data_IF_363166693246
#
_entry.id   IF_363166693246
#
_cell.length_a   1.000
_cell.length_b   1.000
_cell.length_c   1.000
_cell.angle_alpha   90.00
_cell.angle_beta   90.00
_cell.angle_gamma   90.00
#
_symmetry.space_group_name_H-M   'P 1'
#
loop_
_entity.id
_entity.type
_entity.pdbx_description
1 polymer ?
#
# COMPACT_ATOMS: atom_id res chain seq x y z
N UNK A 1 -2.79 -16.80 -20.45
CA UNK A 1 -3.39 -15.10 -20.61
C UNK A 1 -3.60 -14.98 -19.20
N UNK A 2 -3.38 -13.99 -18.52
CA UNK A 2 -3.67 -13.39 -17.11
C UNK A 2 -4.82 -12.49 -16.92
N UNK A 3 -5.90 -12.92 -16.49
CA UNK A 3 -6.55 -12.15 -15.85
C UNK A 3 -6.28 -11.00 -15.38
N UNK A 4 -7.59 -9.75 -14.73
CA UNK A 4 -7.09 -8.76 -14.30
C UNK A 4 -6.60 -9.42 -12.51
N UNK A 5 -7.37 -9.98 -12.22
CA UNK A 5 -7.01 -10.65 -10.67
C UNK A 5 -5.86 -11.03 -10.66
N UNK A 6 -5.32 -11.90 -11.30
CA UNK A 6 -3.97 -12.62 -11.55
C UNK A 6 -2.86 -11.62 -12.11
N UNK A 7 -3.21 -10.31 -12.37
CA UNK A 7 -2.04 -9.37 -12.83
C UNK A 7 -1.78 -8.72 -11.78
N UNK A 8 -2.82 -8.40 -10.77
CA UNK A 8 -2.74 -7.54 -9.72
C UNK A 8 -2.26 -8.18 -8.46
N UNK A 9 -2.82 -9.27 -8.22
CA UNK A 9 -1.90 -10.63 -7.02
C UNK A 9 -0.19 -10.22 -7.81
N UNK A 10 0.00 -10.61 -8.66
CA UNK A 10 1.18 -10.67 -9.18
C UNK A 10 2.09 -9.40 -8.70
N UNK A 11 1.83 -8.05 -9.02
CA UNK A 11 2.41 -6.63 -8.71
C UNK A 11 2.11 -6.46 -7.22
N UNK A 12 1.45 -7.33 -6.79
CA UNK A 12 1.69 -7.31 -4.84
C UNK A 12 2.23 -7.74 -4.55
N UNK A 13 2.43 -9.14 -5.04
CA UNK A 13 3.59 -9.94 -4.31
C UNK A 13 4.88 -9.57 -4.89
N UNK A 14 4.94 -8.53 -6.10
CA UNK A 14 6.66 -7.73 -6.20
C UNK A 14 6.63 -7.26 -5.27
N UNK A 15 5.55 -6.05 -4.85
CA UNK A 15 5.78 -5.20 -4.21
C UNK A 15 6.22 -5.51 -2.86
N UNK A 16 5.89 -6.86 -2.03
CA UNK A 16 5.64 -7.47 -0.77
C UNK A 16 6.86 -7.84 -0.65
N UNK A 17 7.54 -8.52 -1.49
CA UNK A 17 8.84 -9.18 -1.91
C UNK A 17 9.67 -7.75 -1.66
N UNK A 18 9.66 -6.71 -2.30
CA UNK A 18 10.42 -5.62 -2.47
C UNK A 18 10.50 -5.23 -0.71
N UNK A 19 9.33 -5.02 -0.59
CA UNK A 19 9.49 -4.58 1.04
C UNK A 19 10.08 -5.82 1.95
N UNK A 20 10.03 -6.84 1.90
CA UNK A 20 10.92 -7.90 3.17
C UNK A 20 12.27 -7.68 2.68
N UNK A 21 12.74 -7.52 1.35
CA UNK A 21 14.19 -7.20 1.02
C UNK A 21 14.95 -5.97 1.92
N UNK A 22 13.49 -4.96 2.02
CA UNK A 22 14.30 -3.74 2.63
C UNK A 22 14.19 -3.67 4.15
N UNK A 23 13.94 -5.01 4.32
CA UNK A 23 13.72 -5.40 6.19
C UNK A 23 12.17 -4.85 6.80
N UNK A 24 11.13 -4.60 5.89
CA UNK A 24 10.31 -4.30 6.48
C UNK A 24 9.53 -5.83 6.57
N UNK A 25 8.17 -5.91 8.05
CA UNK A 25 7.91 -7.27 8.42
C UNK A 25 6.11 -6.59 7.46
N UNK A 26 6.13 -8.00 7.26
CA UNK A 26 4.63 -7.44 6.09
C UNK A 26 3.10 -7.92 7.42
N UNK A 27 2.51 -7.21 7.54
CA UNK A 27 1.54 -7.37 9.08
C UNK A 27 0.57 -8.27 7.97
N UNK A 28 -0.07 -7.76 7.23
CA UNK A 28 -1.87 -7.99 6.12
C UNK A 28 -1.31 -7.81 5.09
N UNK A 29 -1.72 -8.22 4.26
CA UNK A 29 -1.84 -8.10 2.85
C UNK A 29 -3.50 -8.43 2.84
N UNK A 30 -3.40 -7.13 1.57
CA UNK A 30 -5.72 -7.45 1.20
C UNK A 30 -6.38 -7.18 2.22
N UNK A 31 -6.01 -6.32 3.44
CA UNK A 31 -6.81 -5.87 4.70
C UNK A 31 -8.39 -5.57 3.94
N UNK A 32 -9.24 -5.91 4.46
CA UNK A 32 -10.55 -5.17 4.29
C UNK A 32 -11.36 -4.71 5.34
N UNK A 33 -11.99 -3.81 5.14
CA UNK A 33 -12.83 -3.22 6.38
C UNK A 33 -14.16 -3.32 5.82
N UNK A 34 -14.48 -4.62 5.79
CA UNK A 34 -16.52 -4.49 5.05
C UNK A 34 -16.30 -3.54 3.96
N UNK A 35 -17.16 -2.55 4.15
CA UNK A 35 -17.58 -1.56 2.68
C UNK A 35 -16.63 -0.59 3.11
N UNK A 36 -15.87 -0.41 3.81
CA UNK A 36 -14.85 0.80 3.80
C UNK A 36 -13.72 1.14 3.17
N UNK A 37 -13.66 -0.47 2.85
CA UNK A 37 -12.68 -0.43 1.73
C UNK A 37 -11.47 -1.47 1.47
N UNK A 38 -10.46 -1.19 1.04
CA UNK A 38 -8.80 -2.42 1.48
C UNK A 38 -7.90 -1.51 1.29
N UNK A 39 -7.12 -2.30 2.08
CA UNK A 39 -5.57 -1.93 1.86
C UNK A 39 -4.66 -2.57 1.40
N UNK A 40 -4.01 -2.89 0.38
CA UNK A 40 -3.11 -3.77 -0.43
C UNK A 40 -2.31 -4.32 0.65
N UNK A 41 -1.72 -3.71 1.68
CA UNK A 41 -0.04 -4.02 2.13
C UNK A 41 -0.37 -3.21 3.38
N UNK A 42 0.20 -4.13 4.94
CA UNK A 42 -0.20 -3.10 5.67
C UNK A 42 1.50 -3.72 6.29
N UNK A 43 2.42 -2.76 6.68
CA UNK A 43 4.00 -3.13 6.98
C UNK A 43 4.11 -2.71 8.18
N UNK A 44 5.56 -3.18 8.76
CA UNK A 44 6.66 -2.54 9.82
C UNK A 44 7.68 -2.47 9.16
N UNK A 45 8.25 -0.71 9.39
CA UNK A 45 9.24 -0.35 8.83
C UNK A 45 10.28 -0.87 9.49
N UNK A 46 12.25 -1.05 9.46
CA UNK A 46 12.98 -1.01 10.40
C UNK A 46 13.23 -0.97 11.42
N UNK A 47 12.46 0.33 11.90
CA UNK A 47 12.26 0.67 13.02
C UNK A 47 10.90 0.67 13.86
N UNK A 48 10.21 0.13 13.11
CA UNK A 48 8.75 -0.20 13.70
C UNK A 48 7.76 0.56 13.14
N UNK A 49 8.21 1.53 12.49
CA UNK A 49 6.71 2.52 11.56
C UNK A 49 5.88 1.36 11.16
N UNK A 50 4.87 1.51 11.56
CA UNK A 50 3.60 1.55 10.81
C UNK A 50 3.60 1.97 9.28
N UNK A 51 3.69 1.27 8.12
CA UNK A 51 3.66 1.54 6.79
C UNK A 51 2.33 1.04 6.23
N UNK A 52 1.12 1.94 5.36
CA UNK A 52 0.15 1.63 4.94
C UNK A 52 0.32 1.70 3.07
N UNK A 53 0.52 0.79 2.32
CA UNK A 53 1.05 0.74 1.01
C UNK A 53 -0.27 0.69 0.28
N UNK A 54 -0.23 1.56 -1.03
CA UNK A 54 -0.69 1.20 -1.94
C UNK A 54 -0.42 0.71 -3.15
N UNK A 55 -0.30 -0.18 -3.77
CA UNK A 55 0.15 -0.74 -4.91
C UNK A 55 -0.53 -0.06 -6.22
N UNK A 56 0.16 0.28 -7.09
CA UNK A 56 -0.41 0.26 -8.29
C UNK A 56 0.62 -0.47 -9.45
N UNK A 57 0.01 -0.67 -10.25
CA UNK A 57 0.41 -1.13 -11.85
C UNK A 57 0.37 -0.02 -12.66
N UNK A 58 1.82 -0.18 -13.15
CA UNK A 58 1.52 1.13 -14.14
C UNK A 58 1.77 0.83 -15.82
N UNK A 59 2.06 -0.49 -15.93
CA UNK A 59 2.45 -0.83 -17.22
C UNK A 59 3.72 -0.61 -18.03
N UNK A 60 4.16 -0.53 -19.64
CA UNK A 60 4.81 -0.09 -20.11
C UNK A 60 5.50 1.41 -20.09
N UNK A 61 6.74 1.85 -19.29
CA UNK A 61 7.02 3.10 -19.54
C UNK A 61 6.92 3.73 -18.38
N UNK A 62 6.44 3.87 -17.08
CA UNK A 62 6.07 5.33 -16.39
C UNK A 62 5.76 5.16 -15.31
N UNK A 63 6.63 5.86 -14.39
CA UNK A 63 6.21 5.96 -12.70
C UNK A 63 5.36 7.25 -12.83
N UNK A 64 5.58 8.64 -13.81
CA UNK A 64 5.50 9.64 -13.50
C UNK A 64 4.00 10.05 -12.90
N UNK A 65 3.22 9.31 -13.18
CA UNK A 65 1.61 9.30 -12.54
C UNK A 65 1.37 8.90 -11.49
N UNK A 66 2.74 7.80 -10.52
CA UNK A 66 1.78 6.86 -9.59
C UNK A 66 1.60 7.45 -8.65
N UNK A 67 1.91 8.55 -8.20
CA UNK A 67 1.08 9.33 -7.10
C UNK A 67 0.18 9.85 -7.40
N UNK A 68 0.00 10.28 -8.86
CA UNK A 68 -1.17 11.47 -9.07
C UNK A 68 -2.62 10.04 -8.90
N UNK A 69 -2.37 8.70 -9.24
CA UNK A 69 -2.99 7.81 -9.59
C UNK A 69 -3.87 7.29 -8.50
N UNK A 70 -3.67 7.64 -7.25
CA UNK A 70 -4.24 7.88 -5.81
C UNK A 70 -5.21 9.24 -5.77
N UNK A 71 -5.73 9.46 -5.85
CA UNK A 71 -6.29 10.58 -5.71
C UNK A 71 -7.28 11.14 -4.41
N UNK A 72 -7.44 11.99 -4.53
CA UNK A 72 -8.13 12.42 -2.82
C UNK A 72 -9.46 11.53 -2.43
N UNK A 73 -10.09 11.16 -3.18
CA UNK A 73 -10.96 9.84 -2.73
C UNK A 73 -10.67 8.88 -2.29
N UNK A 74 -9.17 7.79 -2.94
CA UNK A 74 -9.28 6.73 -2.60
C UNK A 74 -7.91 7.01 -1.44
N UNK A 75 -6.95 8.29 -1.04
CA UNK A 75 -6.64 8.82 0.34
C UNK A 75 -8.05 8.30 1.11
N UNK A 76 -8.25 9.23 0.94
CA UNK A 76 -10.03 9.30 2.01
C UNK A 76 -10.17 7.82 2.46
N UNK A 77 -10.54 6.99 1.42
CA UNK A 77 -10.86 5.44 1.69
C UNK A 77 -9.69 4.75 2.59
N UNK A 78 -8.65 5.05 2.10
CA UNK A 78 -7.06 4.00 2.57
C UNK A 78 -7.12 4.89 4.36
N UNK A 79 -7.00 6.13 4.60
CA UNK A 79 -7.61 6.21 5.58
C UNK A 79 -8.69 6.04 6.72
N UNK A 80 -9.67 5.77 6.06
CA UNK A 80 -10.61 5.36 7.02
C UNK A 80 -10.73 4.23 6.92
N UNK A 81 -9.93 2.85 6.51
CA UNK A 81 -9.54 1.76 6.68
C UNK A 81 -8.18 1.09 7.55
N UNK A 82 -7.30 2.52 7.46
CA UNK A 82 -6.14 2.70 8.53
C UNK A 82 -7.48 2.51 10.00
N UNK A 83 -8.01 3.52 10.10
CA UNK A 83 -8.86 3.55 11.37
C UNK A 83 -9.54 2.83 11.76
N UNK A 84 -10.34 1.67 10.82
CA UNK A 84 -10.86 0.18 11.26
C UNK A 84 -9.52 -0.68 12.00
N UNK A 85 -8.61 -0.53 10.79
CA UNK A 85 -7.34 -1.71 11.44
C UNK A 85 -6.85 -1.03 12.69
N UNK A 86 -6.64 0.19 12.92
CA UNK A 86 -6.03 0.71 14.77
C UNK A 86 -7.25 0.13 15.77
N UNK A 87 -8.44 0.48 15.45
CA UNK A 87 -9.20 -0.18 16.21
C UNK A 87 -9.26 -1.81 16.50
N UNK A 88 -9.62 -2.14 15.10
CA UNK A 88 -8.98 -3.69 15.43
C UNK A 88 -7.89 -4.28 16.03
N UNK A 89 -6.56 -3.58 16.34
CA UNK A 89 -5.45 -4.11 16.84
C UNK A 89 -5.37 -3.41 18.48
N UNK A 90 -6.41 -2.49 18.35
CA UNK A 90 -6.33 -2.10 19.73
C UNK A 90 -5.00 -0.56 19.85
N UNK A 91 -4.71 0.22 18.54
CA UNK A 91 -3.69 1.42 18.91
C UNK A 91 -4.48 2.34 18.71
N UNK A 92 -4.40 3.22 19.79
CA UNK A 92 -4.22 4.85 20.12
C UNK A 92 -3.98 5.59 18.98
N UNK A 93 -4.41 7.06 19.05
CA UNK A 93 -4.47 7.50 18.11
C UNK A 93 -2.81 8.27 17.86
N UNK A 94 -1.91 8.24 18.45
CA UNK A 94 -0.81 8.47 18.84
C UNK A 94 0.42 7.43 18.52
N UNK A 95 -0.31 6.22 17.61
CA UNK A 95 0.13 5.03 16.73
C UNK A 95 0.53 5.50 15.71
N UNK A 96 2.12 6.04 15.62
CA UNK A 96 2.61 6.44 13.83
C UNK A 96 2.37 5.65 12.79
N UNK A 97 1.91 6.12 12.06
CA UNK A 97 1.96 5.66 11.26
C UNK A 97 2.17 6.17 9.28
N UNK A 98 2.82 5.91 8.28
CA UNK A 98 2.94 6.51 6.74
C UNK A 98 2.26 5.98 5.88
N UNK A 99 1.70 6.76 4.94
CA UNK A 99 1.18 6.30 3.88
C UNK A 99 2.48 6.36 2.39
N UNK A 100 2.53 4.91 2.00
CA UNK A 100 3.46 4.84 0.95
C UNK A 100 2.23 4.00 -0.44
N UNK A 101 3.14 5.16 -1.05
CA UNK A 101 2.85 4.09 -2.73
C UNK A 101 4.02 3.38 -3.42
N UNK A 102 3.39 2.28 -4.03
CA UNK A 102 4.60 0.98 -4.61
C UNK A 102 3.90 1.26 -5.96
N UNK A 103 4.69 1.20 -7.10
CA UNK A 103 4.16 1.68 -8.34
C UNK A 103 5.15 0.38 -8.98
N UNK A 104 4.94 -0.79 -9.63
CA UNK A 104 5.21 -1.81 -10.32
C UNK A 104 5.03 -1.40 -11.99
N UNK A 105 6.22 -1.43 -13.02
CA UNK A 105 5.85 -1.66 -14.00
C UNK A 105 5.61 -3.17 -14.83
N UNK A 106 5.67 -2.81 -15.83
CA UNK A 106 5.51 -3.89 -16.65
C UNK A 106 6.63 -5.02 -16.90
N UNK A 107 8.01 -4.54 -16.80
CA UNK A 107 8.34 -4.67 -16.87
C UNK A 107 9.84 -5.42 -15.13
N UNK A 108 9.01 -5.26 -14.29
CA UNK A 108 9.44 -5.36 -13.01
C UNK A 108 9.79 -4.89 -12.33
N UNK A 109 10.00 -3.22 -12.86
CA UNK A 109 10.94 -2.47 -12.29
C UNK A 109 9.98 -1.66 -11.80
N UNK A 110 10.32 -1.05 -10.28
CA UNK A 110 9.41 -0.52 -9.14
C UNK A 110 9.62 0.93 -8.47
N UNK A 111 9.10 1.55 -8.60
CA UNK A 111 9.09 2.98 -7.61
C UNK A 111 8.45 3.13 -6.26
N UNK A 112 9.08 3.37 -5.48
CA UNK A 112 8.85 3.58 -3.70
C UNK A 112 8.22 4.63 -3.69
N UNK A 113 7.01 5.61 -3.26
CA UNK A 113 6.94 6.67 -2.76
C UNK A 113 6.63 6.66 -1.19
N UNK A 114 7.57 6.96 -0.84
CA UNK A 114 7.43 7.16 0.93
C UNK A 114 6.80 8.30 1.19
N UNK A 115 5.58 8.07 2.42
CA UNK A 115 4.64 8.99 3.05
C UNK A 115 4.36 9.93 1.65
N UNK A 116 4.00 9.23 1.22
CA UNK A 116 3.26 9.92 -0.60
C UNK A 116 1.70 10.65 0.30
N UNK A 117 1.36 11.08 0.90
CA UNK A 117 0.04 11.58 1.36
C UNK A 117 0.07 11.62 2.84
N UNK A 118 -0.72 12.53 3.43
CA UNK A 118 -1.04 12.39 4.87
C UNK A 118 -2.58 12.35 5.26
N UNK A 119 -2.66 11.75 6.25
CA UNK A 119 -4.10 11.42 6.72
C UNK A 119 -4.66 12.56 6.63
N UNK A 120 -6.00 12.09 6.11
CA UNK A 120 -7.06 13.74 5.78
C UNK A 120 -8.50 12.95 6.07
#
# INVERSE_FOLDING_TARGET
MHNRREIGSYYEDVAAKYLEKQGYTILERNYHAGRHGEIDIIAEDVAGMLVICECRYRGKGGFGNALESVNAAKQRQICRTTLYYYKKRGFGMDHACRFDVIAVSGDGTLQHVKNAFEFI
#
